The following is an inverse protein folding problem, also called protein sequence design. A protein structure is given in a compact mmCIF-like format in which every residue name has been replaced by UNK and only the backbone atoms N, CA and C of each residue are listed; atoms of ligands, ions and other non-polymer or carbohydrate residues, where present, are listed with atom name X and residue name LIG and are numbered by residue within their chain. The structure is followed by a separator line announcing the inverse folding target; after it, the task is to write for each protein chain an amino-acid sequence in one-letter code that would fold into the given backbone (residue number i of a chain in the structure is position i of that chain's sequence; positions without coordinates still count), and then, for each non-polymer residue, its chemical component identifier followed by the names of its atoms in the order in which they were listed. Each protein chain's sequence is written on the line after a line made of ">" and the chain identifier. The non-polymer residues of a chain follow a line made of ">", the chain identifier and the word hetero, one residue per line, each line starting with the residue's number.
data_IF_130569539537
#
_entry.id   IF_130569539537
#
_cell.length_a   1.000
_cell.length_b   1.000
_cell.length_c   1.000
_cell.angle_alpha   90.00
_cell.angle_beta   90.00
_cell.angle_gamma   90.00
#
_symmetry.space_group_name_H-M   'P 1'
#
loop_
_entity.id
_entity.type
_entity.pdbx_description
1 polymer ?
#
# COMPACT_ATOMS: atom_id res chain seq x y z
N UNK A 1 -3.05 10.67 -18.88
CA UNK A 1 -3.59 9.73 -18.40
C UNK A 1 -2.48 8.38 -17.63
N UNK A 2 -2.98 7.65 -16.26
CA UNK A 2 -2.28 6.61 -15.86
C UNK A 2 -3.20 5.72 -15.55
N UNK A 3 -2.79 4.42 -15.67
CA UNK A 3 -3.06 3.09 -15.36
C UNK A 3 -2.24 2.78 -13.77
N UNK A 4 -3.25 2.14 -12.42
CA UNK A 4 -2.43 1.54 -11.25
C UNK A 4 -3.22 0.38 -11.43
N UNK A 5 -2.45 -0.99 -11.32
CA UNK A 5 -2.71 -2.25 -10.89
C UNK A 5 -2.59 -2.71 -9.78
N UNK A 6 -3.08 -1.67 -8.31
CA UNK A 6 -3.10 -2.72 -6.92
C UNK A 6 -2.97 -4.63 -7.17
N UNK A 7 -1.99 -4.92 -7.65
CA UNK A 7 -1.69 -6.16 -8.13
C UNK A 7 -0.40 -6.90 -7.46
N UNK A 8 -0.63 -8.21 -7.31
CA UNK A 8 0.70 -8.73 -7.27
C UNK A 8 1.79 -8.76 -8.56
N UNK A 9 2.58 -7.57 -8.60
CA UNK A 9 3.52 -7.51 -9.32
C UNK A 9 4.49 -8.04 -8.80
N UNK A 10 5.51 -8.84 -9.28
CA UNK A 10 6.94 -9.07 -9.59
C UNK A 10 7.53 -7.79 -8.90
N UNK A 11 7.06 -6.65 -8.74
CA UNK A 11 7.96 -5.65 -8.41
C UNK A 11 7.86 -5.00 -6.98
N UNK A 12 8.81 -4.26 -6.23
CA UNK A 12 9.11 -4.35 -4.84
C UNK A 12 7.87 -3.59 -4.51
N UNK A 13 7.26 -2.48 -4.88
CA UNK A 13 5.99 -1.80 -4.31
C UNK A 13 4.45 -2.30 -4.78
N UNK A 14 4.85 -3.64 -5.06
CA UNK A 14 3.50 -4.31 -5.12
C UNK A 14 2.28 -3.65 -6.33
N UNK A 15 2.63 -2.94 -7.14
CA UNK A 15 1.85 -2.16 -7.94
C UNK A 15 2.65 -2.27 -9.39
N UNK A 16 1.71 -2.19 -10.26
CA UNK A 16 2.30 -1.73 -11.76
C UNK A 16 1.16 -0.56 -12.24
N UNK A 17 2.61 0.56 -12.70
CA UNK A 17 1.84 1.83 -13.27
C UNK A 17 2.34 2.09 -14.54
N UNK A 18 1.42 2.20 -15.41
CA UNK A 18 1.47 2.52 -16.73
C UNK A 18 0.95 3.57 -17.38
N UNK A 19 1.89 4.63 -17.75
CA UNK A 19 1.13 6.00 -18.77
C UNK A 19 0.60 5.47 -19.85
N UNK A 20 -0.45 5.90 -19.97
CA UNK A 20 -1.87 6.09 -21.01
C UNK A 20 -1.44 6.97 -21.82
N UNK A 21 -2.10 7.12 -23.34
CA UNK A 21 -1.91 8.14 -24.39
C UNK A 21 -3.01 8.98 -24.48
N UNK A 22 -4.20 7.95 -23.89
CA UNK A 22 -5.56 8.66 -23.35
C UNK A 22 -5.48 10.05 -22.72
N UNK A 23 -6.19 11.01 -23.36
CA UNK A 23 -6.25 12.32 -22.20
C UNK A 23 -7.50 11.73 -20.79
N UNK A 24 -8.72 11.13 -21.19
CA UNK A 24 -9.55 10.77 -20.37
C UNK A 24 -9.84 9.39 -20.20
N UNK A 25 -10.76 8.72 -19.38
CA UNK A 25 -10.99 7.19 -19.26
C UNK A 25 -12.04 6.80 -20.18
N UNK A 26 -12.90 8.12 -20.61
CA UNK A 26 -13.93 6.94 -21.79
C UNK A 26 -12.85 7.00 -23.10
N UNK A 27 -12.19 8.35 -23.22
CA UNK A 27 -11.13 7.71 -24.35
C UNK A 27 -10.37 6.59 -24.51
N UNK A 28 -9.98 5.85 -23.59
CA UNK A 28 -9.41 4.85 -23.31
C UNK A 28 -10.41 3.58 -23.69
N UNK A 29 -11.38 3.61 -22.89
CA UNK A 29 -12.54 2.65 -22.85
C UNK A 29 -13.38 2.66 -24.63
N UNK A 30 -13.27 4.17 -25.21
CA UNK A 30 -13.36 3.94 -26.81
C UNK A 30 -12.42 3.40 -27.58
N UNK A 31 -11.33 3.70 -27.22
CA UNK A 31 -10.08 3.06 -28.08
C UNK A 31 -9.99 1.52 -28.49
N UNK A 32 -10.59 1.07 -26.95
CA UNK A 32 -10.24 -0.71 -27.07
C UNK A 32 -12.38 -1.37 -27.60
N UNK A 33 -12.82 -0.57 -27.86
CA UNK A 33 -14.54 -0.90 -28.13
C UNK A 33 -14.37 -1.88 -28.69
N UNK A 34 -13.81 -1.79 -30.03
CA UNK A 34 -13.93 -2.83 -31.20
C UNK A 34 -12.72 -3.56 -31.73
N UNK A 35 -11.93 -3.90 -30.74
CA UNK A 35 -10.66 -4.57 -30.70
C UNK A 35 -11.10 -6.11 -31.07
N UNK A 36 -10.46 -6.70 -32.22
CA UNK A 36 -11.06 -8.17 -32.04
C UNK A 36 -10.10 -9.01 -31.32
N UNK A 37 -9.57 -8.85 -30.51
CA UNK A 37 -8.27 -9.42 -29.15
C UNK A 37 -8.60 -8.77 -28.10
N UNK A 38 -9.89 -8.95 -27.72
CA UNK A 38 -9.85 -7.80 -26.35
C UNK A 38 -9.07 -7.99 -25.22
N UNK A 39 -8.78 -9.56 -24.87
CA UNK A 39 -7.42 -9.76 -23.89
C UNK A 39 -6.18 -9.33 -24.40
N UNK A 40 -5.84 -9.61 -25.71
CA UNK A 40 -4.00 -9.51 -26.10
C UNK A 40 -3.95 -7.98 -26.00
N UNK A 41 -5.16 -6.98 -26.06
CA UNK A 41 -5.41 -5.34 -26.28
C UNK A 41 -4.82 -4.83 -24.69
N UNK A 42 -5.91 -5.44 -23.76
CA UNK A 42 -5.97 -5.20 -22.67
C UNK A 42 -4.09 -5.25 -22.00
N UNK A 43 -3.92 -6.70 -22.41
CA UNK A 43 -2.72 -6.95 -21.26
C UNK A 43 -1.56 -5.92 -22.31
N UNK A 44 -1.40 -6.13 -23.75
CA UNK A 44 -0.76 -4.98 -24.32
C UNK A 44 -0.44 -3.66 -23.99
N UNK A 45 -1.93 -2.88 -23.80
CA UNK A 45 -1.53 -1.60 -23.35
C UNK A 45 -1.32 -1.29 -21.73
N UNK A 46 -1.90 -2.60 -21.00
CA UNK A 46 -1.68 -2.44 -19.53
C UNK A 46 -0.31 -2.94 -18.85
N UNK A 47 0.46 -3.32 -19.88
CA UNK A 47 1.87 -4.18 -19.61
C UNK A 47 1.67 -5.51 -18.51
N UNK A 48 0.42 -6.06 -18.46
CA UNK A 48 0.58 -7.61 -18.16
C UNK A 48 -1.32 -7.56 -18.00
N UNK A 49 -1.95 -8.61 -17.75
CA UNK A 49 -3.07 -8.96 -17.32
C UNK A 49 -4.01 -8.06 -15.94
N UNK A 50 -4.78 -7.95 -16.63
CA UNK A 50 -5.82 -7.49 -15.50
C UNK A 50 -7.17 -7.61 -14.85
N UNK A 51 -7.34 -9.17 -13.84
CA UNK A 51 -7.81 -9.18 -13.50
C UNK A 51 -9.59 -9.14 -14.16
N UNK A 52 -10.07 -9.47 -15.33
CA UNK A 52 -11.76 -9.31 -15.97
C UNK A 52 -11.96 -8.34 -16.03
N UNK A 53 -10.98 -6.96 -16.83
CA UNK A 53 -11.12 -5.81 -17.22
C UNK A 53 -11.12 -6.24 -18.53
N UNK A 54 -11.07 -7.10 -19.46
CA UNK A 54 -11.28 -7.23 -20.84
C UNK A 54 -12.97 -7.45 -21.05
N UNK A 55 -13.74 -8.40 -20.14
CA UNK A 55 -15.02 -8.88 -19.91
C UNK A 55 -16.04 -7.56 -20.33
N UNK A 56 -15.70 -6.56 -20.30
CA UNK A 56 -16.64 -5.35 -21.01
C UNK A 56 -16.41 -5.36 -22.47
N UNK A 57 -14.90 -5.38 -22.95
CA UNK A 57 -14.83 -5.82 -24.72
C UNK A 57 -15.18 -7.01 -25.02
N UNK A 58 -14.94 -8.10 -24.29
CA UNK A 58 -15.60 -8.47 -25.00
C UNK A 58 -16.88 -8.80 -25.40
N UNK A 59 -17.91 -8.60 -24.24
CA UNK A 59 -19.28 -7.97 -24.21
C UNK A 59 -19.73 -7.16 -25.05
N UNK A 60 -18.91 -6.44 -25.49
CA UNK A 60 -19.24 -5.14 -26.68
C UNK A 60 -19.14 -5.85 -28.04
N UNK A 61 -17.95 -6.78 -28.12
CA UNK A 61 -17.78 -7.56 -29.42
C UNK A 61 -18.89 -8.53 -29.65
N UNK A 62 -19.22 -9.19 -28.49
CA UNK A 62 -20.06 -10.84 -28.94
C UNK A 62 -21.36 -10.10 -29.34
N UNK A 63 -22.30 -8.77 -28.38
CA UNK A 63 -23.50 -8.33 -28.71
C UNK A 63 -23.08 -7.12 -29.92
N UNK A 64 -22.28 -6.29 -30.07
CA UNK A 64 -21.94 -5.76 -31.08
C UNK A 64 -22.01 -4.12 -30.72
N UNK A 65 -22.30 -3.94 -28.87
CA UNK A 65 -22.57 -2.40 -28.13
C UNK A 65 -22.00 -1.62 -29.31
N UNK A 66 -22.39 -0.38 -29.12
CA UNK A 66 -22.19 0.77 -29.47
C UNK A 66 -20.99 1.16 -28.62
N UNK A 67 -19.98 2.29 -28.76
CA UNK A 67 -19.03 2.56 -28.11
C UNK A 67 -19.86 3.76 -27.13
N UNK A 68 -19.63 3.91 -25.82
CA UNK A 68 -19.55 5.12 -24.63
C UNK A 68 -19.77 6.50 -25.49
N UNK A 69 -21.07 6.82 -25.28
CA UNK A 69 -20.65 8.39 -25.95
C UNK A 69 -20.78 9.41 -24.72
N UNK A 70 -20.90 8.85 -23.73
CA UNK A 70 -20.67 9.87 -22.43
C UNK A 70 -20.13 8.99 -21.29
N UNK A 71 -19.61 9.64 -20.23
CA UNK A 71 -19.79 9.02 -18.68
C UNK A 71 -20.39 8.24 -18.34
N UNK A 72 -21.62 8.66 -17.98
CA UNK A 72 -23.13 8.19 -17.49
C UNK A 72 -22.81 6.45 -18.61
N UNK A 73 -22.94 6.61 -20.10
CA UNK A 73 -23.15 5.77 -20.52
C UNK A 73 -22.05 4.55 -20.52
N UNK A 74 -20.98 5.11 -20.03
CA UNK A 74 -19.85 3.79 -19.99
C UNK A 74 -20.07 3.56 -18.49
N UNK A 75 -20.43 4.16 -17.48
CA UNK A 75 -21.08 3.52 -16.17
C UNK A 75 -21.85 2.58 -16.70
N UNK A 76 -23.16 2.69 -16.95
CA UNK A 76 -23.97 1.59 -17.27
C UNK A 76 -23.23 0.66 -18.26
N UNK A 77 -22.88 0.34 -18.79
CA UNK A 77 -21.76 -0.40 -19.39
C UNK A 77 -21.35 -0.95 -18.27
N UNK A 78 -20.38 -0.46 -17.73
CA UNK A 78 -19.58 -1.38 -16.90
C UNK A 78 -19.96 -2.11 -15.95
N UNK A 79 -21.15 -1.58 -15.35
CA UNK A 79 -22.20 -2.35 -14.84
C UNK A 79 -22.86 -3.55 -14.85
N UNK A 80 -22.90 -3.63 -16.11
CA UNK A 80 -23.91 -4.23 -16.46
C UNK A 80 -22.93 -5.58 -17.33
N UNK A 81 -21.42 -5.09 -17.89
CA UNK A 81 -20.47 -6.12 -18.59
C UNK A 81 -19.48 -6.03 -18.08
N UNK A 82 -18.72 -5.59 -17.23
CA UNK A 82 -17.64 -5.93 -16.69
C UNK A 82 -17.72 -6.75 -15.71
N UNK A 83 -17.03 -7.89 -15.53
CA UNK A 83 -17.05 -8.93 -14.66
C UNK A 83 -16.33 -8.61 -13.50
N UNK A 84 -16.74 -8.18 -12.30
CA UNK A 84 -16.23 -8.07 -10.75
C UNK A 84 -16.39 -8.95 -9.92
N UNK A 85 -15.64 -9.87 -9.62
CA UNK A 85 -15.99 -11.06 -8.25
C UNK A 85 -15.80 -10.40 -7.48
N UNK A 86 -17.08 -10.88 -6.23
CA UNK A 86 -17.21 -9.87 -4.83
C UNK A 86 -17.99 -9.18 -4.80
N UNK A 87 -18.68 -8.74 -5.99
CA UNK A 87 -19.30 -7.76 -5.90
C UNK A 87 -20.67 -7.85 -6.08
N UNK A 88 -21.35 -8.25 -4.99
CA UNK A 88 -22.54 -8.29 -4.75
C UNK A 88 -23.78 -7.17 -4.98
N UNK A 89 -23.18 -6.04 -3.83
CA UNK A 89 -23.71 -4.95 -3.65
C UNK A 89 -23.55 -3.78 -4.90
N UNK A 90 -22.98 -3.91 -6.03
CA UNK A 90 -22.69 -3.56 -7.07
C UNK A 90 -21.91 -1.76 -6.64
N UNK A 91 -21.04 -1.97 -5.76
CA UNK A 91 -20.15 -0.84 -4.97
C UNK A 91 -18.87 -0.81 -5.28
N UNK A 92 -18.18 -1.70 -5.67
CA UNK A 92 -16.98 -1.96 -6.73
C UNK A 92 -16.21 -1.23 -7.72
N UNK A 93 -17.28 -0.92 -8.27
CA UNK A 93 -17.05 0.11 -9.40
C UNK A 93 -17.53 1.17 -9.41
N UNK A 94 -16.09 2.33 -9.28
CA UNK A 94 -16.82 3.67 -9.00
C UNK A 94 -16.17 4.37 -10.41
N UNK A 95 -17.31 5.10 -10.70
CA UNK A 95 -16.98 5.84 -11.98
C UNK A 95 -16.75 7.35 -11.73
N UNK A 96 -16.05 8.08 -12.05
CA UNK A 96 -16.76 9.95 -12.31
C UNK A 96 -15.82 10.31 -13.34
N UNK A 97 -16.07 11.57 -13.61
CA UNK A 97 -15.59 12.65 -14.87
C UNK A 97 -13.88 11.96 -15.23
N UNK A 98 -13.01 11.38 -14.06
CA UNK A 98 -11.38 11.65 -14.23
C UNK A 98 -10.82 10.22 -13.54
N UNK A 99 -11.72 9.66 -12.58
CA UNK A 99 -11.00 8.14 -12.56
C UNK A 99 -12.36 7.41 -12.39
N UNK A 100 -11.61 5.91 -13.03
CA UNK A 100 -12.21 4.67 -12.26
C UNK A 100 -11.75 3.61 -11.66
N UNK A 101 -12.13 3.48 -10.84
CA UNK A 101 -11.40 2.75 -9.55
C UNK A 101 -12.33 1.32 -9.04
N UNK A 102 -12.10 0.47 -9.93
CA UNK A 102 -12.68 -0.87 -9.35
C UNK A 102 -11.65 -1.94 -8.40
N UNK A 103 -12.82 -2.54 -7.52
CA UNK A 103 -12.03 -3.65 -6.35
C UNK A 103 -12.65 -4.25 -7.40
N UNK A 104 -11.82 -5.94 -6.86
CA UNK A 104 -12.69 -7.31 -7.29
C UNK A 104 -11.59 -8.51 -6.15
N UNK A 105 -11.84 -9.48 -5.94
CA UNK A 105 -11.42 -10.65 -5.64
C UNK A 105 -11.30 -11.67 -6.49
N UNK A 106 -10.17 -12.28 -6.53
CA UNK A 106 -10.11 -13.87 -7.93
C UNK A 106 -10.02 -15.02 -7.27
N UNK A 107 -11.09 -14.98 -6.36
CA UNK A 107 -10.82 -16.13 -5.11
C UNK A 107 -9.95 -16.25 -4.05
N UNK A 108 -8.88 -15.65 -4.36
CA UNK A 108 -7.46 -15.92 -3.57
C UNK A 108 -6.98 -14.10 -3.11
N UNK A 109 -7.41 -13.41 -3.85
CA UNK A 109 -6.88 -12.07 -3.33
C UNK A 109 -7.96 -10.78 -3.88
N UNK A 110 -7.93 -10.23 -2.07
CA UNK A 110 -8.25 -8.72 -3.19
C UNK A 110 -7.99 -7.53 -3.89
N UNK A 111 -8.28 -7.41 -4.78
CA UNK A 111 -7.48 -6.54 -5.95
C UNK A 111 -7.94 -5.40 -6.39
N UNK A 112 -7.36 -4.31 -7.08
CA UNK A 112 -7.78 -2.86 -7.48
C UNK A 112 -7.05 -2.55 -8.47
N UNK A 113 -7.75 -1.30 -8.84
CA UNK A 113 -6.84 -1.38 -10.61
C UNK A 113 -7.61 0.11 -10.87
N UNK A 114 -6.53 0.98 -11.25
CA UNK A 114 -6.89 2.57 -11.45
C UNK A 114 -6.95 3.05 -13.00
N UNK A 115 -7.99 4.00 -13.09
CA UNK A 115 -7.84 4.98 -14.38
C UNK A 115 -7.71 6.18 -13.85
N UNK A 116 -6.56 6.93 -13.73
CA UNK A 116 -6.87 8.35 -13.05
C UNK A 116 -5.81 9.67 -14.29
N UNK A 117 -6.98 10.34 -14.59
CA UNK A 117 -6.32 10.87 -15.73
C UNK A 117 -5.41 12.88 -14.65
N UNK A 118 -4.94 12.92 -15.33
CA UNK A 118 -4.00 14.11 -15.42
C UNK A 118 -4.54 14.91 -14.37
N UNK A 119 -5.73 15.24 -14.34
CA UNK A 119 -6.66 16.14 -13.68
C UNK A 119 -6.76 16.06 -11.95
N UNK A 120 -7.09 14.96 -12.13
CA UNK A 120 -7.39 14.09 -11.09
C UNK A 120 -5.99 13.96 -9.87
N UNK A 121 -4.61 13.84 -10.79
CA UNK A 121 -3.44 13.77 -10.14
C UNK A 121 -3.13 15.15 -9.65
N UNK A 122 -3.24 16.02 -10.13
CA UNK A 122 -2.93 17.31 -10.20
C UNK A 122 -3.94 18.26 -9.22
N UNK A 123 -5.35 18.31 -8.81
CA UNK A 123 -6.26 18.37 -8.21
C UNK A 123 -5.96 17.26 -6.65
N UNK A 124 -5.24 16.36 -6.54
CA UNK A 124 -5.39 15.49 -5.38
C UNK A 124 -4.06 14.46 -5.39
N UNK A 125 -2.48 15.46 -5.21
CA UNK A 125 -1.26 15.14 -5.39
C UNK A 125 -1.61 14.58 -4.00
N UNK A 126 -1.93 14.43 -2.45
CA UNK A 126 -2.02 13.95 -1.37
C UNK A 126 -2.67 12.53 -1.21
N UNK A 127 -3.03 11.93 -2.52
CA UNK A 127 -4.40 10.88 -2.62
C UNK A 127 -3.01 10.03 -3.36
N UNK A 128 -3.11 10.48 -4.74
CA UNK A 128 -2.65 10.05 -5.59
C UNK A 128 -0.82 9.28 -5.66
N UNK A 129 -0.13 10.39 -5.04
CA UNK A 129 1.21 10.45 -5.37
C UNK A 129 1.83 8.87 -4.73
N UNK A 130 1.80 8.67 -3.92
CA UNK A 130 2.00 7.19 -4.06
C UNK A 130 1.81 6.36 -5.34
N UNK A 131 0.75 5.97 -5.42
CA UNK A 131 -0.15 5.06 -6.34
C UNK A 131 0.59 5.30 -7.96
N UNK A 132 1.26 6.70 -8.08
CA UNK A 132 2.03 6.95 -9.52
C UNK A 132 3.32 6.39 -9.53
N UNK A 133 3.64 6.60 -7.69
CA UNK A 133 5.22 6.26 -7.83
C UNK A 133 5.26 4.97 -8.05
N UNK A 134 5.87 4.54 -8.91
CA UNK A 134 7.05 2.96 -9.50
C UNK A 134 7.57 2.67 -9.32
N UNK A 135 8.89 3.48 -8.63
CA UNK A 135 10.03 3.19 -8.69
C UNK A 135 10.53 2.83 -7.54
N UNK A 136 11.40 1.50 -6.87
CA UNK A 136 12.41 1.69 -5.82
C UNK A 136 13.48 1.79 -5.65
N UNK A 137 13.58 2.34 -4.20
CA UNK A 137 13.08 2.87 -3.17
C UNK A 137 12.58 4.18 -3.35
N UNK A 138 11.77 4.59 -2.64
CA UNK A 138 11.13 5.85 -2.42
C UNK A 138 12.34 6.46 -1.97
N UNK A 139 11.92 8.45 -2.47
CA UNK A 139 12.68 9.49 -2.01
C UNK A 139 13.61 9.55 -0.86
N UNK A 140 14.91 9.29 -0.91
CA UNK A 140 15.66 10.00 0.74
C UNK A 140 15.55 11.04 1.60
N UNK A 141 15.26 11.83 0.82
CA UNK A 141 15.33 13.77 0.95
C UNK A 141 14.93 13.90 1.96
N UNK A 142 15.03 14.52 3.30
CA UNK A 142 14.54 15.37 4.38
C UNK A 142 14.48 16.49 4.63
N UNK A 143 13.52 17.31 5.52
CA UNK A 143 13.38 18.66 5.23
C UNK A 143 14.55 19.29 6.96
N UNK A 144 14.83 20.19 6.76
CA UNK A 144 15.47 20.87 7.60
C UNK A 144 14.74 20.43 9.14
N UNK A 145 15.46 20.28 10.44
CA UNK A 145 15.11 20.45 11.66
C UNK A 145 14.12 21.38 11.78
N UNK A 146 12.72 20.96 12.55
CA UNK A 146 11.87 21.76 12.61
C UNK A 146 10.40 22.43 11.65
N UNK A 147 10.87 21.88 10.46
CA UNK A 147 9.53 21.40 9.55
C UNK A 147 8.26 20.43 10.46
N UNK A 148 7.51 20.92 9.58
CA UNK A 148 5.68 20.84 9.83
C UNK A 148 5.43 19.63 9.81
N UNK A 149 4.57 18.43 9.40
CA UNK A 149 4.27 17.71 8.42
C UNK A 149 2.64 17.57 9.36
N UNK A 150 1.52 18.18 8.58
CA UNK A 150 0.59 17.26 8.77
C UNK A 150 -0.44 16.20 7.60
N UNK A 151 -0.57 15.09 9.06
CA UNK A 151 -0.78 13.49 8.26
C UNK A 151 -2.49 13.81 7.67
N UNK A 152 -3.39 14.76 7.61
CA UNK A 152 -4.74 14.63 7.65
C UNK A 152 -5.57 13.64 7.47
N UNK A 153 -5.20 12.37 7.97
CA UNK A 153 -5.18 11.12 7.57
C UNK A 153 -5.77 10.05 8.85
N UNK A 154 -6.45 9.40 9.38
CA UNK A 154 -6.31 8.55 10.19
C UNK A 154 -5.23 7.90 10.08
N UNK A 155 -4.83 7.67 12.08
CA UNK A 155 -3.46 7.06 12.21
C UNK A 155 -3.57 6.57 13.73
N UNK A 156 -3.29 5.40 13.66
CA UNK A 156 -3.05 4.99 15.10
C UNK A 156 -1.74 4.75 15.83
N UNK A 157 -2.52 5.57 17.03
CA UNK A 157 -1.57 6.57 17.83
C UNK A 157 -0.82 5.29 18.65
N UNK A 158 0.65 5.14 18.80
CA UNK A 158 1.20 4.03 19.71
C UNK A 158 2.54 5.13 20.82
N UNK A 159 1.78 5.72 22.19
CA UNK A 159 2.73 6.35 22.94
C UNK A 159 3.63 5.72 24.08
N UNK A 160 5.16 6.02 23.33
CA UNK A 160 6.62 5.46 23.94
C UNK A 160 7.50 6.72 24.41
N UNK A 161 6.85 7.72 23.84
CA UNK A 161 7.64 9.07 24.63
C UNK A 161 6.59 10.58 24.61
N UNK A 162 7.24 11.33 25.65
CA UNK A 162 6.58 12.24 25.89
C UNK A 162 6.22 12.77 24.31
N UNK A 163 4.63 13.66 23.77
CA UNK A 163 4.64 14.32 23.51
C UNK A 163 5.42 15.51 22.95
N UNK A 164 5.49 15.56 21.47
CA UNK A 164 6.93 16.79 21.00
C UNK A 164 5.87 16.78 19.14
N UNK A 165 7.03 18.02 18.94
CA UNK A 165 6.31 18.00 17.29
C UNK A 165 6.96 17.06 16.16
N UNK A 166 7.92 16.56 16.70
CA UNK A 166 8.06 14.91 15.93
C UNK A 166 7.34 14.10 16.28
N UNK A 167 7.64 13.38 15.11
CA UNK A 167 6.79 11.79 15.06
C UNK A 167 7.31 10.98 13.96
N UNK A 168 7.41 9.64 14.56
CA UNK A 168 7.74 8.45 13.48
C UNK A 168 6.18 7.77 13.12
N UNK A 169 6.21 7.71 11.65
CA UNK A 169 5.42 7.06 11.33
C UNK A 169 5.58 5.41 10.71
N UNK A 170 4.77 4.72 11.09
CA UNK A 170 5.18 3.11 10.07
C UNK A 170 4.07 2.63 9.59
N UNK A 171 4.00 2.58 8.06
CA UNK A 171 3.52 1.95 7.51
C UNK A 171 3.82 0.39 6.85
N UNK A 172 2.55 -0.27 7.03
CA UNK A 172 3.30 -1.81 6.85
C UNK A 172 1.82 -2.49 5.87
N UNK A 173 2.24 -2.67 4.35
CA UNK A 173 1.86 -3.10 3.54
C UNK A 173 1.93 -4.89 2.93
N UNK A 174 1.10 -5.25 3.75
CA UNK A 174 0.99 -6.82 3.89
C UNK A 174 0.10 -7.57 2.79
N UNK A 175 0.73 -9.05 2.88
CA UNK A 175 -1.07 -9.54 2.47
C UNK A 175 -1.76 -9.98 3.52
N UNK A 176 -1.40 -10.43 4.51
CA UNK A 176 -2.49 -10.40 5.49
C UNK A 176 -2.05 -10.21 7.11
N UNK A 177 -2.53 -8.71 6.84
CA UNK A 177 -2.31 -8.37 8.32
C UNK A 177 -3.19 -9.29 9.55
N UNK A 178 -2.75 -8.72 10.97
CA UNK A 178 -3.02 -9.77 11.60
C UNK A 178 -4.50 -9.02 11.85
N UNK A 179 -4.68 -7.61 11.69
CA UNK A 179 -5.70 -6.70 11.86
C UNK A 179 -6.81 -6.33 11.04
N UNK A 180 -6.70 -7.40 9.85
CA UNK A 180 -7.58 -6.77 9.12
C UNK A 180 -8.25 -8.12 8.16
N UNK A 181 -9.00 -7.59 7.35
CA UNK A 181 -9.51 -9.03 6.86
C UNK A 181 -9.22 -9.26 5.39
N UNK A 182 -8.66 -8.19 4.55
CA UNK A 182 -8.37 -8.07 3.46
C UNK A 182 -7.14 -7.23 2.89
N UNK A 183 -6.33 -7.75 1.96
CA UNK A 183 -5.19 -7.46 1.80
C UNK A 183 -5.13 -5.72 1.11
N UNK A 184 -6.36 -4.93 1.07
CA UNK A 184 -6.69 -3.97 0.37
C UNK A 184 -7.05 -3.16 0.95
N UNK A 185 -8.04 -3.36 2.28
CA UNK A 185 -8.39 -2.76 3.51
C UNK A 185 -7.51 -2.58 4.75
N UNK A 186 -6.51 -2.31 5.19
CA UNK A 186 -5.78 -2.48 6.10
C UNK A 186 -5.85 -1.73 7.12
N UNK A 187 -5.03 -2.15 8.17
CA UNK A 187 -5.76 -1.41 9.70
C UNK A 187 -5.09 0.17 9.72
N UNK A 188 -4.51 0.97 8.75
CA UNK A 188 -3.77 1.93 9.02
C UNK A 188 -2.83 1.96 9.78
N UNK A 189 -1.67 3.35 8.66
CA UNK A 189 -0.56 3.19 9.74
C UNK A 189 -0.21 3.60 11.55
N UNK A 190 0.86 3.74 11.85
CA UNK A 190 1.06 4.20 13.35
C UNK A 190 1.72 4.87 13.26
N UNK A 191 1.54 5.60 14.27
CA UNK A 191 2.18 6.74 14.41
C UNK A 191 2.80 7.11 16.18
N UNK A 192 4.31 7.35 16.00
CA UNK A 192 4.99 7.26 17.45
C UNK A 192 4.97 8.83 17.53
N UNK A 193 4.01 9.59 18.67
CA UNK A 193 4.44 10.99 18.62
C UNK A 193 5.91 10.91 19.72
N UNK A 194 6.70 11.84 19.61
CA UNK A 194 7.86 12.77 20.55
C UNK A 194 9.04 11.97 19.88
N UNK A 195 9.15 11.66 18.72
CA UNK A 195 9.92 10.63 18.37
C UNK A 195 10.47 11.05 16.78
N UNK A 196 12.29 11.16 16.67
CA UNK A 196 12.55 10.82 14.80
C UNK A 196 13.21 9.16 14.89
N UNK A 197 13.09 8.93 13.62
CA UNK A 197 13.76 7.80 13.21
C UNK A 197 14.51 7.41 14.33
N UNK A 198 15.46 7.82 14.32
CA UNK A 198 17.18 7.69 14.87
C UNK A 198 17.00 7.10 16.16
N UNK A 199 15.56 7.93 16.61
CA UNK A 199 15.37 7.84 18.18
C UNK A 199 13.85 6.74 18.96
N UNK A 200 13.62 5.54 17.15
CA UNK A 200 12.70 5.14 17.59
C UNK A 200 13.14 3.64 18.51
N UNK A 201 14.32 3.29 18.08
CA UNK A 201 14.98 1.79 18.42
C UNK A 201 14.75 1.65 20.31
N UNK A 202 15.26 3.28 20.31
CA UNK A 202 15.65 3.53 21.79
C UNK A 202 13.98 3.59 22.27
N UNK A 203 13.07 4.55 21.81
CA UNK A 203 12.08 4.33 22.13
C UNK A 203 10.86 3.24 22.40
N UNK A 204 11.29 2.09 21.30
CA UNK A 204 10.66 0.80 21.83
C UNK A 204 10.95 -0.27 23.05
N UNK A 205 12.61 0.31 23.28
CA UNK A 205 12.93 -0.85 23.94
C UNK A 205 12.98 -0.20 25.63
N UNK A 206 12.79 1.31 25.68
CA UNK A 206 12.10 1.67 26.95
C UNK A 206 10.76 1.07 27.44
N UNK A 207 10.15 0.75 26.91
CA UNK A 207 8.59 0.57 27.35
C UNK A 207 8.89 -0.58 28.15
N UNK A 208 8.17 -0.52 29.02
CA UNK A 208 7.53 -2.35 30.13
C UNK A 208 6.96 -2.66 29.69
N UNK A 209 7.02 -4.21 30.07
CA UNK A 209 6.33 -5.15 28.95
C UNK A 209 4.73 -4.83 29.49
N UNK A 210 4.34 -4.81 30.42
CA UNK A 210 2.81 -4.36 30.26
C UNK A 210 2.10 -3.78 29.68
N UNK A 211 2.37 -2.43 29.57
CA UNK A 211 2.16 -1.84 28.70
C UNK A 211 2.25 -1.63 27.29
N UNK A 212 2.81 -2.79 26.82
CA UNK A 212 2.60 -2.85 25.46
C UNK A 212 1.35 -4.30 24.80
N UNK A 213 0.69 -4.61 25.63
CA UNK A 213 -0.70 -5.61 25.48
C UNK A 213 -1.69 -4.99 24.53
N UNK A 214 -1.97 -4.03 24.85
CA UNK A 214 -2.79 -2.94 23.84
C UNK A 214 -2.21 -2.15 22.43
N UNK A 215 -0.94 -2.81 22.39
CA UNK A 215 -0.24 -2.18 21.19
C UNK A 215 -0.65 -3.26 19.58
N UNK A 216 -0.67 -2.03 18.39
CA UNK A 216 -1.21 -2.75 16.97
C UNK A 216 -0.21 -4.07 16.87
N UNK A 217 -0.53 -5.19 16.41
CA UNK A 217 0.15 -6.08 16.13
C UNK A 217 1.11 -5.52 15.49
N UNK A 218 1.83 -4.52 14.09
CA UNK A 218 2.91 -4.05 13.91
C UNK A 218 3.90 -3.62 14.91
N UNK A 219 3.62 -2.84 15.75
CA UNK A 219 4.20 -2.57 16.58
C UNK A 219 4.86 -3.00 17.54
N UNK A 220 4.25 -4.37 17.70
CA UNK A 220 4.96 -5.82 18.79
C UNK A 220 6.00 -6.24 17.78
N UNK A 221 5.39 -6.47 16.34
CA UNK A 221 6.13 -7.12 15.66
C UNK A 221 8.01 -6.28 15.53
N UNK A 222 7.76 -4.79 14.97
CA UNK A 222 8.98 -3.81 15.19
C UNK A 222 9.69 -3.94 16.50
N UNK A 223 8.95 -3.91 17.76
CA UNK A 223 9.59 -4.22 18.40
C UNK A 223 10.34 -5.44 19.29
N UNK A 224 9.60 -6.26 18.70
CA UNK A 224 10.23 -7.97 18.82
C UNK A 224 11.65 -8.12 18.01
N UNK A 225 11.35 -7.27 16.52
CA UNK A 225 12.59 -7.20 15.68
C UNK A 225 13.99 -6.25 16.28
N UNK A 226 13.34 -5.09 17.19
CA UNK A 226 14.86 -4.64 17.44
C UNK A 226 15.54 -4.92 18.76
N UNK A 227 16.61 -4.91 18.33
CA UNK A 227 17.69 -5.38 19.18
C UNK A 227 18.13 -4.91 20.43
N UNK A 228 18.52 -5.44 21.65
CA UNK A 228 18.48 -4.77 22.94
C UNK A 228 19.76 -3.37 22.91
N UNK A 229 20.39 -3.45 21.86
CA UNK A 229 21.94 -2.97 21.55
C UNK A 229 21.60 -2.19 20.68
N UNK A 230 20.60 -2.13 19.75
CA UNK A 230 20.55 -1.12 18.51
C UNK A 230 20.34 0.19 18.64
N UNK A 231 20.78 1.34 17.76
CA UNK A 231 20.53 2.25 17.73
C UNK A 231 19.82 2.96 17.22
N UNK A 232 19.23 1.96 15.72
CA UNK A 232 18.31 2.88 14.84
C UNK A 232 17.79 1.58 14.74
N UNK A 233 16.38 1.88 13.75
CA UNK A 233 15.39 0.34 13.52
C UNK A 233 16.04 0.16 11.75
N UNK A 234 17.27 0.08 11.48
CA UNK A 234 17.53 -0.35 10.41
C UNK A 234 17.70 -1.40 10.25
N UNK A 235 18.27 -2.24 11.16
CA UNK A 235 18.39 -3.41 10.97
C UNK A 235 17.14 -4.51 11.88
N UNK A 236 15.96 -3.77 12.17
CA UNK A 236 14.98 -4.75 12.67
C UNK A 236 14.19 -4.63 11.31
N UNK A 237 14.64 -3.97 10.37
CA UNK A 237 13.92 -4.35 9.00
C UNK A 237 14.73 -5.30 8.40
N UNK A 238 15.76 -5.26 8.37
CA UNK A 238 16.70 -6.20 7.79
C UNK A 238 16.35 -7.79 8.14
N UNK A 239 16.13 -7.59 9.72
CA UNK A 239 15.94 -8.99 10.20
C UNK A 239 13.96 -9.38 9.88
N UNK A 240 13.45 -7.97 9.48
CA UNK A 240 12.16 -8.37 9.26
C UNK A 240 11.87 -9.17 7.38
N UNK A 241 13.13 -8.71 6.52
CA UNK A 241 13.72 -9.60 5.81
C UNK A 241 13.44 -11.17 5.66
N UNK A 242 13.83 -11.14 6.69
CA UNK A 242 14.78 -12.96 6.78
C UNK A 242 13.53 -13.79 7.84
N UNK A 243 12.11 -12.80 7.62
CA UNK A 243 11.30 -13.68 8.56
C UNK A 243 10.44 -14.54 7.36
N UNK A 244 10.20 -15.86 7.34
CA UNK A 244 9.38 -16.87 6.80
C UNK A 244 8.33 -16.48 6.02
N UNK A 245 7.51 -16.80 5.36
CA UNK A 245 6.10 -17.36 4.78
C UNK A 245 5.37 -15.74 4.68
N UNK A 246 4.33 -16.56 4.70
CA UNK A 246 3.43 -15.09 4.18
C UNK A 246 2.75 -14.25 5.80
N UNK A 247 2.58 -15.21 7.32
CA UNK A 247 2.46 -14.35 8.43
C UNK A 247 3.76 -14.40 8.91
N UNK A 248 4.70 -13.65 9.14
CA UNK A 248 5.68 -13.16 9.71
C UNK A 248 5.98 -12.54 11.04
N UNK A 249 4.63 -13.36 11.81
CA UNK A 249 4.56 -12.60 13.48
C UNK A 249 5.07 -14.36 13.71
N UNK A 250 5.79 -14.03 14.94
CA UNK A 250 5.69 -15.10 16.02
C UNK A 250 4.75 -15.33 16.42
N UNK A 251 4.56 -16.50 16.67
CA UNK A 251 3.38 -17.05 17.04
C UNK A 251 2.79 -17.10 19.03
N UNK A 252 3.75 -16.34 19.31
CA UNK A 252 3.82 -15.76 21.03
C UNK A 252 3.57 -14.54 21.04
N UNK A 253 3.73 -13.57 19.40
CA UNK A 253 3.89 -12.53 19.89
C UNK A 253 2.90 -11.01 20.76
N UNK A 254 1.82 -11.86 21.13
CA UNK A 254 0.80 -11.68 22.07
C UNK A 254 1.21 -11.97 23.06
N UNK A 255 1.79 -13.01 23.93
CA UNK A 255 2.08 -14.05 24.68
C UNK A 255 3.08 -13.40 25.72
N UNK A 256 4.50 -13.49 25.16
CA UNK A 256 5.30 -13.10 25.42
C UNK A 256 5.74 -11.45 25.34
N UNK A 257 5.84 -11.27 26.76
CA UNK A 257 5.89 -9.64 27.35
C UNK A 257 7.29 -9.05 27.33
N UNK A 258 8.07 -9.59 28.09
CA UNK A 258 9.37 -9.28 28.31
C UNK A 258 10.23 -9.27 26.51
N UNK A 259 11.27 -8.06 26.64
CA UNK A 259 12.07 -7.61 25.43
C UNK A 259 12.53 -8.92 24.72
N UNK A 260 13.67 -9.41 26.04
CA UNK A 260 14.46 -10.08 25.21
C UNK A 260 13.73 -11.75 25.05
N UNK A 261 12.89 -12.36 25.72
CA UNK A 261 12.19 -13.36 24.96
C UNK A 261 11.41 -13.24 23.74
N UNK A 262 10.93 -12.21 23.42
CA UNK A 262 10.12 -12.21 21.88
C UNK A 262 11.13 -12.10 20.98
N UNK A 263 12.32 -11.16 21.33
CA UNK A 263 13.31 -11.05 20.26
C UNK A 263 13.96 -12.04 20.00
N UNK A 264 14.28 -13.37 21.30
CA UNK A 264 15.02 -14.43 20.89
C UNK A 264 14.13 -15.31 20.07
N UNK A 265 12.78 -15.53 20.16
CA UNK A 265 11.94 -16.51 19.45
C UNK A 265 11.91 -15.86 17.85
N UNK A 266 12.10 -14.74 18.31
CA UNK A 266 11.84 -13.91 16.70
C UNK A 266 13.45 -14.50 15.68
N UNK A 267 14.26 -14.15 16.56
CA UNK A 267 15.65 -14.52 15.73
C UNK A 267 16.11 -16.48 15.67
N UNK A 268 14.64 -17.16 16.23
CA UNK A 268 15.33 -18.56 16.13
C UNK A 268 13.97 -19.02 15.06
N UNK A 269 13.23 -18.01 14.38
CA UNK A 269 11.96 -17.93 13.37
C UNK A 269 13.03 -17.68 11.75
N UNK A 270 13.95 -16.66 11.99
CA UNK A 270 14.54 -15.98 10.23
C UNK A 270 15.58 -17.35 9.90
N UNK A 271 15.21 -16.92 8.64
CA UNK A 271 16.39 -17.17 7.89
C UNK A 271 17.59 -17.08 8.04
N UNK A 272 18.77 -17.93 8.14
CA UNK A 272 20.38 -17.44 7.33
C UNK A 272 20.53 -15.78 6.42
N UNK A 273 19.75 -15.94 5.67
CA UNK A 273 19.75 -15.37 4.75
C UNK A 273 18.19 -14.16 4.26
N UNK A 274 18.18 -13.04 3.33
CA UNK A 274 16.52 -12.93 3.42
C UNK A 274 16.33 -13.50 2.19
N UNK A 275 14.99 -13.88 1.59
CA UNK A 275 14.71 -14.12 0.33
C UNK A 275 15.21 -13.68 -0.61
N UNK A 276 15.92 -14.18 -1.65
CA UNK A 276 16.03 -13.90 -2.93
C UNK A 276 15.05 -12.76 -3.22
N UNK A 277 15.36 -11.39 -3.71
CA UNK A 277 14.71 -10.52 -4.60
C UNK A 277 13.82 -9.47 -3.32
N UNK A 278 14.15 -9.88 -1.90
CA UNK A 278 13.80 -8.79 -0.81
C UNK A 278 14.93 -7.46 -1.20
N UNK A 279 14.31 -6.45 -1.14
CA UNK A 279 15.16 -4.89 -0.94
C UNK A 279 15.23 -4.28 0.33
N UNK A 280 16.05 -3.62 0.87
CA UNK A 280 16.07 -2.98 2.17
C UNK A 280 16.83 -1.59 1.70
N UNK A 281 16.13 -0.48 2.05
CA UNK A 281 17.06 1.01 2.03
C UNK A 281 16.90 1.36 3.24
N UNK A 282 18.00 1.74 3.41
CA UNK A 282 17.93 2.86 5.34
C UNK A 282 18.99 4.11 4.91
N UNK A 283 17.90 4.73 5.19
CA UNK A 283 18.54 6.58 4.92
C UNK A 283 18.35 7.09 6.30
N UNK A 284 18.56 8.68 6.59
CA UNK A 284 18.34 8.76 8.05
C UNK A 284 17.26 8.83 8.32
N UNK A 285 15.92 9.57 7.55
CA UNK A 285 14.68 9.61 7.63
C UNK A 285 13.74 9.34 6.94
N UNK A 286 13.94 8.04 6.97
CA UNK A 286 13.35 7.37 6.26
C UNK A 286 14.29 5.55 6.41
N UNK A 287 13.73 4.58 6.18
CA UNK A 287 13.98 2.80 6.43
C UNK A 287 12.56 2.20 5.55
N UNK A 288 13.25 1.66 4.54
CA UNK A 288 11.81 0.56 3.68
C UNK A 288 12.36 -0.91 3.47
N UNK A 289 11.88 -1.78 3.50
CA UNK A 289 12.07 -2.98 2.88
C UNK A 289 10.51 -3.67 2.12
N UNK A 290 11.13 -4.18 1.06
CA UNK A 290 10.14 -4.67 0.20
C UNK A 290 10.66 -6.49 0.50
N UNK A 291 10.09 -6.96 1.30
CA UNK A 291 10.54 -8.04 1.83
C UNK A 291 9.40 -9.49 0.45
N UNK A 292 10.43 -10.21 -0.02
CA UNK A 292 9.99 -10.79 -0.88
C UNK A 292 9.37 -12.07 -0.29
N UNK A 293 8.33 -12.84 -0.94
CA UNK A 293 7.41 -13.81 -0.35
C UNK A 293 7.64 -14.73 -1.34
N UNK A 294 7.16 -14.65 -2.42
CA UNK A 294 7.43 -16.25 -3.68
C UNK A 294 6.89 -15.26 -4.61
N UNK A 295 6.79 -16.17 -5.64
CA UNK A 295 6.01 -15.23 -6.78
C UNK A 295 4.79 -15.57 -7.04
N UNK A 296 3.63 -15.99 -5.96
CA UNK A 296 2.17 -16.04 -5.71
C UNK A 296 1.86 -14.83 -4.97
N UNK A 297 2.71 -14.29 -3.81
CA UNK A 297 2.44 -13.47 -2.43
C UNK A 297 2.88 -12.53 -2.82
N UNK A 298 3.86 -12.21 -3.50
CA UNK A 298 4.95 -11.32 -4.24
C UNK A 298 5.91 -10.47 -3.41
N UNK A 299 5.64 -8.78 -2.76
CA UNK A 299 6.31 -8.50 -1.73
C UNK A 299 5.19 -8.17 -0.52
N UNK A 300 5.64 -7.98 0.49
CA UNK A 300 5.06 -7.31 1.53
C UNK A 300 6.26 -5.81 2.04
N UNK A 301 5.54 -4.71 2.08
CA UNK A 301 6.17 -3.48 2.13
C UNK A 301 6.45 -3.23 3.59
N UNK A 302 7.45 -2.98 4.17
CA UNK A 302 7.05 -2.05 5.85
C UNK A 302 8.40 -0.59 5.33
N UNK A 303 7.33 0.40 5.38
CA UNK A 303 8.19 1.70 5.51
C UNK A 303 7.81 2.16 6.87
N UNK A 304 9.00 3.12 7.13
CA UNK A 304 9.37 3.83 8.44
C UNK A 304 9.54 5.28 8.15
N UNK A 305 9.08 6.19 8.52
CA UNK A 305 9.52 7.28 8.17
C UNK A 305 9.44 8.49 9.09
N UNK A 306 9.79 9.57 9.34
CA UNK A 306 9.46 11.08 10.66
C UNK A 306 9.06 12.15 10.09
N UNK A 307 8.99 12.70 10.67
CA UNK A 307 8.14 14.09 10.77
C UNK A 307 9.60 14.87 9.72
N UNK A 308 10.73 14.68 9.33
CA UNK A 308 11.56 15.57 8.18
C UNK A 308 11.30 15.44 6.98
N UNK A 309 11.42 14.00 6.64
CA UNK A 309 11.05 12.71 5.41
C UNK A 309 9.49 13.01 5.14
N UNK A 310 8.33 13.01 6.05
CA UNK A 310 7.14 13.68 5.56
C UNK A 310 7.16 14.93 5.04
N UNK A 311 7.55 15.91 6.02
CA UNK A 311 7.74 17.77 5.43
C UNK A 311 8.44 17.97 4.24
N UNK A 312 9.48 17.05 3.74
CA UNK A 312 9.95 17.20 2.38
C UNK A 312 9.22 16.87 1.30
N UNK A 313 8.43 15.49 1.68
CA UNK A 313 7.49 15.06 0.78
C UNK A 313 5.96 14.46 0.92
N UNK A 314 5.56 15.96 1.18
CA UNK A 314 4.35 15.69 2.20
C UNK A 314 3.24 14.91 1.47
N UNK A 315 3.09 14.91 -0.05
CA UNK A 315 1.85 14.43 -1.18
C UNK A 315 2.21 13.10 -0.75
N UNK A 316 3.45 12.61 -1.16
CA UNK A 316 3.65 11.38 -1.02
C UNK A 316 3.48 10.59 0.44
N UNK A 317 4.11 11.53 1.40
CA UNK A 317 3.45 10.57 2.94
C UNK A 317 2.33 10.61 2.87
N UNK A 318 1.38 11.57 2.57
CA UNK A 318 -0.23 11.59 2.94
C UNK A 318 -0.77 10.10 2.24
N UNK A 319 -0.13 10.01 0.79
CA UNK A 319 -1.00 8.84 -0.11
C UNK A 319 -0.57 7.80 0.50
N UNK A 320 0.72 7.59 0.97
CA UNK A 320 1.23 6.54 1.27
C UNK A 320 0.83 6.11 2.59
N UNK A 321 -0.12 7.22 3.82
CA UNK A 321 -0.64 7.10 5.18
C UNK A 321 -1.74 6.70 4.27
N UNK A 322 -2.44 7.03 3.31
CA UNK A 322 -4.27 6.55 3.00
C UNK A 322 -4.28 5.50 2.30
N UNK A 323 -3.31 4.90 1.34
CA UNK A 323 -2.97 3.67 0.74
C UNK A 323 -3.09 2.61 1.88
N UNK A 324 -2.49 2.63 2.86
CA UNK A 324 -2.29 1.46 3.98
C UNK A 324 -3.98 1.47 5.07
N UNK A 325 -4.80 2.09 4.49
CA UNK A 325 -6.10 2.44 4.99
C UNK A 325 -7.52 1.27 4.08
N UNK A 326 -7.39 1.80 2.68
CA UNK A 326 -8.62 1.68 1.87
C UNK A 326 -8.00 1.35 0.81
N UNK A 327 -9.14 0.64 0.04
CA UNK A 327 -8.42 0.47 -1.44
C UNK A 327 -8.80 1.45 -2.35
N UNK A 328 -10.07 2.57 -1.93
CA UNK A 328 -10.61 3.44 -2.69
C UNK A 328 -9.46 4.84 -2.17
N UNK A 329 -8.84 5.41 -2.77
CA UNK A 329 -8.11 6.79 -3.20
C UNK A 329 -9.49 7.84 -2.16
N UNK A 330 -10.05 7.91 -2.86
CA UNK A 330 -11.32 8.78 -2.17
C UNK A 330 -12.25 8.50 -0.92
N UNK A 331 -12.06 7.71 -0.18
CA UNK A 331 -12.67 7.24 0.70
C UNK A 331 -12.34 8.06 1.77
N UNK A 332 -13.64 8.17 2.37
CA UNK A 332 -14.00 9.37 3.82
C UNK A 332 -14.51 10.69 3.12
N UNK A 333 -14.47 10.92 1.57
CA UNK A 333 -15.00 12.48 0.88
C UNK A 333 -16.22 12.08 0.91
N UNK A 334 -17.15 13.21 0.93
CA UNK A 334 -18.81 13.03 0.58
C UNK A 334 -19.12 12.99 -0.57
N UNK A 335 -19.61 12.24 -1.01
CA UNK A 335 -20.16 11.74 -2.43
C UNK A 335 -20.27 12.98 -3.42
N UNK A 336 -19.88 13.41 -4.58
CA UNK A 336 -20.34 14.42 -4.72
C UNK A 336 -21.73 14.09 -5.90
#
# INVERSE_FOLDING_TARGET
>A
MYFVCRWRDEVPLSKRVVTLPDATVLDWFRRGWARDDPQGWVESELDGDVYSLDSIFEEALERQLPPPQSVAELRDLLNEHLWVEGDDDGTFIRLDTHTLRVRTDDDEVDLAYYFVDDDAFAASPDRFAFMRHDTWPLPGDAAAPGAAFSHSVPVRTVRIAPPGPDAVFSVRLCWKPSDAETNLDLAGALVFPGLTLPGLAAGLRAVDAPDTRLWPPDARLLRALTAPDEKDVGMALERYARLPGYDPSPANIGRLWAHDEIHRETLEMMTPEPSLGSLIRSDQHIVQVARYIDDFFGFDQWFLFDTRWAAANQDLARSLLRYAVHWDPYDGMPSE
#
